data_IF_298570041702
#
_entry.id   IF_298570041702
#
_cell.length_a   1.000
_cell.length_b   1.000
_cell.length_c   1.000
_cell.angle_alpha   90.00
_cell.angle_beta   90.00
_cell.angle_gamma   90.00
#
_symmetry.space_group_name_H-M   'P 1'
#
loop_
_entity.id
_entity.type
_entity.pdbx_description
1 polymer ?
#
# COMPACT_ATOMS: atom_id res chain seq x y z
N UNK A 1 10.86 -18.64 -9.30
CA UNK A 1 10.83 -17.24 -8.57
C UNK A 1 10.10 -16.31 -9.62
N UNK A 2 8.90 -16.58 -9.59
CA UNK A 2 8.20 -15.01 -10.83
C UNK A 2 7.55 -14.08 -10.05
N UNK A 3 8.46 -13.16 -10.83
CA UNK A 3 8.25 -11.79 -10.45
C UNK A 3 7.11 -11.26 -11.48
N UNK A 4 5.81 -10.99 -10.61
CA UNK A 4 5.03 -10.41 -11.68
C UNK A 4 4.55 -9.08 -11.49
N UNK A 5 5.17 -7.84 -12.35
CA UNK A 5 5.61 -6.48 -12.33
C UNK A 5 4.26 -6.38 -13.23
N UNK A 6 3.27 -5.58 -12.75
CA UNK A 6 1.92 -5.21 -13.96
C UNK A 6 2.18 -3.69 -14.07
N UNK A 7 3.05 -3.70 -15.02
CA UNK A 7 3.06 -2.08 -15.24
C UNK A 7 1.58 -1.57 -15.89
N UNK A 8 0.65 -0.46 -15.25
CA UNK A 8 -0.70 -0.11 -15.94
C UNK A 8 0.22 0.90 -16.88
N UNK A 9 -0.29 1.29 -18.02
CA UNK A 9 0.16 2.00 -19.10
C UNK A 9 -1.36 3.60 -19.47
N UNK A 10 -0.27 4.39 -19.37
CA UNK A 10 -0.95 5.92 -19.22
C UNK A 10 -2.45 5.89 -20.04
N UNK A 11 -2.51 7.40 -19.42
CA UNK A 11 -3.25 8.67 -20.21
C UNK A 11 -3.12 9.81 -19.46
N UNK A 12 -2.50 11.12 -19.47
CA UNK A 12 -2.59 11.83 -18.90
C UNK A 12 -4.09 12.97 -19.48
N UNK A 13 -4.43 13.53 -18.10
CA UNK A 13 -5.55 14.22 -17.22
C UNK A 13 -5.18 14.70 -16.35
N UNK A 14 -5.69 16.29 -15.84
CA UNK A 14 -5.41 16.45 -13.98
C UNK A 14 -6.64 16.53 -14.22
N UNK A 15 -6.99 15.47 -12.96
CA UNK A 15 -8.02 15.08 -12.69
C UNK A 15 -8.20 13.13 -12.32
N UNK A 16 -7.46 12.89 -13.03
CA UNK A 16 -7.26 11.32 -13.18
C UNK A 16 -6.99 10.21 -11.82
N UNK A 17 -8.21 10.08 -11.48
CA UNK A 17 -8.00 8.70 -10.63
C UNK A 17 -7.12 8.06 -10.69
N UNK A 18 -5.99 7.83 -9.77
CA UNK A 18 -5.32 6.25 -10.23
C UNK A 18 -6.66 5.59 -9.67
N UNK A 19 -6.52 4.17 -10.21
CA UNK A 19 -7.89 2.76 -10.17
C UNK A 19 -6.49 1.87 -10.14
N UNK A 20 -6.96 0.82 -8.69
CA UNK A 20 -5.72 0.14 -9.30
C UNK A 20 -6.70 -1.31 -9.02
N UNK A 21 -6.98 -2.88 -9.56
CA UNK A 21 -8.09 -3.57 -9.44
C UNK A 21 -6.57 -4.49 -8.78
N UNK A 22 -7.71 -5.60 -8.23
CA UNK A 22 -6.70 -6.50 -7.72
C UNK A 22 -5.37 -6.16 -6.46
N UNK A 23 -5.79 -5.45 -6.49
CA UNK A 23 -4.22 -4.92 -5.20
C UNK A 23 -4.22 -6.68 -4.31
N UNK A 24 -3.23 -7.39 -4.19
CA UNK A 24 -3.22 -8.42 -3.33
C UNK A 24 -3.12 -7.84 -1.68
N UNK A 25 -3.84 -8.69 -0.85
CA UNK A 25 -3.12 -8.77 0.32
C UNK A 25 -3.54 -10.17 0.99
N UNK A 26 -2.24 -10.56 0.05
CA UNK A 26 -2.13 -12.16 1.08
C UNK A 26 -2.68 -13.05 1.04
N UNK A 27 -3.00 -13.90 1.44
CA UNK A 27 -4.15 -14.83 1.78
C UNK A 27 -5.56 -14.62 1.88
N UNK A 28 -5.49 -13.33 2.21
CA UNK A 28 -6.77 -12.46 2.40
C UNK A 28 -7.45 -12.56 1.08
N UNK A 29 -7.46 -12.72 -0.02
CA UNK A 29 -7.59 -11.99 -1.50
C UNK A 29 -7.05 -10.51 -2.10
N UNK A 30 -8.12 -10.12 -2.72
CA UNK A 30 -7.25 -8.68 -3.19
C UNK A 30 -8.34 -7.92 -2.95
N UNK A 31 -8.16 -6.55 -3.25
CA UNK A 31 -8.67 -5.02 -2.97
C UNK A 31 -8.78 -4.47 -4.17
N UNK A 32 -9.48 -3.17 -4.26
CA UNK A 32 -10.12 -2.34 -5.68
C UNK A 32 -9.70 -1.13 -4.61
N UNK A 33 -8.76 -0.21 -5.37
CA UNK A 33 -8.37 1.32 -4.74
C UNK A 33 -8.65 1.93 -5.81
N UNK A 34 -9.41 3.63 -5.73
CA UNK A 34 -8.94 4.24 -6.21
C UNK A 34 -8.50 5.55 -5.34
N UNK A 35 -7.61 6.61 -5.80
CA UNK A 35 -6.90 7.44 -5.39
C UNK A 35 -6.76 8.84 -6.14
N UNK A 36 -6.65 9.60 -5.54
CA UNK A 36 -5.66 11.16 -6.07
C UNK A 36 -4.11 10.85 -6.57
N UNK A 37 -3.39 11.26 -7.59
CA UNK A 37 -2.57 11.49 -7.23
C UNK A 37 -1.57 12.55 -6.54
N UNK A 38 -0.69 12.41 -6.02
CA UNK A 38 0.17 13.89 -5.21
C UNK A 38 0.73 14.26 -5.68
N UNK A 39 1.36 13.85 -7.05
CA UNK A 39 2.22 14.42 -8.02
C UNK A 39 1.55 14.92 -9.13
N UNK A 40 1.66 15.60 -9.73
CA UNK A 40 1.38 16.19 -11.21
C UNK A 40 1.58 15.10 -12.73
N UNK A 41 3.14 15.09 -12.51
CA UNK A 41 2.56 13.49 -13.60
C UNK A 41 3.61 12.30 -12.67
N UNK A 42 2.69 11.06 -12.76
CA UNK A 42 3.39 9.71 -12.21
C UNK A 42 2.38 8.71 -12.01
N UNK A 43 2.82 7.37 -11.80
CA UNK A 43 1.94 6.30 -11.96
C UNK A 43 1.98 5.65 -10.54
N UNK A 44 1.21 5.00 -10.55
CA UNK A 44 1.11 3.65 -9.16
C UNK A 44 1.72 2.87 -9.74
N UNK A 45 2.59 2.09 -8.68
CA UNK A 45 3.73 0.88 -8.53
C UNK A 45 3.30 0.08 -7.27
N UNK A 46 2.70 -0.93 -7.74
CA UNK A 46 2.28 -2.10 -6.65
C UNK A 46 3.80 -3.34 -6.35
N UNK A 47 3.80 -3.08 -5.32
CA UNK A 47 5.48 -3.96 -4.86
C UNK A 47 4.37 -5.28 -3.31
N UNK A 48 5.11 -6.45 -3.65
CA UNK A 48 4.86 -7.26 -2.42
C UNK A 48 5.98 -7.81 -1.64
N UNK A 49 6.42 -7.86 -0.44
CA UNK A 49 7.08 -8.37 -0.15
C UNK A 49 6.67 -9.88 0.77
N UNK A 50 7.80 -10.82 1.07
CA UNK A 50 7.34 -12.00 2.31
C UNK A 50 7.81 -11.43 3.46
N UNK A 51 7.45 -11.72 4.99
CA UNK A 51 7.51 -11.19 6.19
C UNK A 51 8.83 -11.94 6.58
N UNK A 52 10.19 -11.91 7.07
CA UNK A 52 9.99 -10.12 7.53
C UNK A 52 10.77 -9.56 6.30
N UNK A 53 10.51 -8.13 6.26
CA UNK A 53 10.96 -7.40 4.84
C UNK A 53 11.86 -6.17 5.35
N UNK A 54 12.50 -5.50 4.68
CA UNK A 54 13.14 -4.01 4.66
C UNK A 54 12.71 -3.29 3.89
N UNK A 55 12.51 -2.28 4.06
CA UNK A 55 12.03 -1.02 3.50
C UNK A 55 12.81 0.42 3.59
N UNK A 56 13.22 1.07 2.57
CA UNK A 56 14.04 2.06 2.63
C UNK A 56 12.90 3.13 2.25
N UNK A 57 12.40 3.59 3.32
CA UNK A 57 11.21 5.36 3.23
C UNK A 57 11.38 5.49 4.49
N UNK A 58 11.56 6.60 4.33
CA UNK A 58 11.90 7.65 5.70
C UNK A 58 10.70 8.85 5.19
N UNK A 59 10.47 9.67 6.27
CA UNK A 59 9.82 11.03 6.47
C UNK A 59 10.75 11.93 5.45
N UNK A 60 9.66 12.65 4.67
CA UNK A 60 10.42 13.60 3.85
C UNK A 60 9.40 14.59 4.22
N UNK A 61 9.30 15.95 4.12
CA UNK A 61 8.43 16.93 4.02
C UNK A 61 7.28 16.44 4.09
N UNK A 62 7.05 15.45 5.06
CA UNK A 62 5.54 15.46 5.59
C UNK A 62 5.08 14.31 4.80
N UNK A 63 5.90 13.45 3.26
CA UNK A 63 5.55 12.37 2.43
C UNK A 63 6.85 11.39 3.45
N UNK A 64 6.20 10.15 3.11
CA UNK A 64 6.90 8.63 3.18
C UNK A 64 7.46 8.75 1.79
N UNK A 65 9.34 8.73 1.68
CA UNK A 65 9.75 9.37 0.54
C UNK A 65 10.13 7.52 0.16
N UNK A 66 10.94 6.61 -0.82
CA UNK A 66 12.03 5.93 -0.92
C UNK A 66 13.17 6.36 -1.33
N UNK A 67 13.89 6.37 -0.40
CA UNK A 67 15.41 6.73 -0.45
C UNK A 67 16.77 5.58 -1.11
N UNK A 68 16.47 4.43 -1.04
CA UNK A 68 16.85 3.43 -1.95
C UNK A 68 16.40 2.59 -2.96
N UNK A 69 16.15 2.53 -3.95
CA UNK A 69 15.41 1.44 -4.75
C UNK A 69 15.52 0.02 -3.91
N UNK A 70 14.72 -0.72 -4.00
CA UNK A 70 14.16 -1.87 -3.04
C UNK A 70 14.04 -3.12 -4.31
N UNK A 71 14.16 -4.22 -4.11
CA UNK A 71 14.14 -5.64 -4.71
C UNK A 71 12.85 -5.84 -4.97
N UNK A 72 11.93 -5.09 -4.36
CA UNK A 72 10.42 -5.35 -5.40
C UNK A 72 9.68 -4.18 -6.26
N UNK A 73 10.93 -3.55 -6.59
CA UNK A 73 10.83 -2.86 -7.90
C UNK A 73 10.75 -1.51 -7.39
N UNK A 74 10.52 -1.02 -6.25
CA UNK A 74 10.20 0.55 -5.64
C UNK A 74 11.66 1.00 -6.16
N UNK A 75 11.43 2.70 -6.40
CA UNK A 75 13.12 3.49 -6.61
C UNK A 75 12.90 4.85 -6.00
N UNK A 76 14.59 5.33 -5.59
CA UNK A 76 14.86 6.52 -5.15
C UNK A 76 13.38 7.22 -5.61
N UNK A 77 12.71 8.35 -4.59
CA UNK A 77 12.07 9.15 -5.02
C UNK A 77 10.49 8.64 -5.16
N UNK A 78 10.16 7.33 -5.24
CA UNK A 78 8.91 6.84 -4.73
C UNK A 78 7.98 7.26 -3.57
N UNK A 79 6.84 7.69 -3.78
CA UNK A 79 6.59 8.06 -2.36
C UNK A 79 5.57 6.67 -2.25
N UNK A 80 5.10 7.14 -0.98
CA UNK A 80 4.35 5.38 -0.30
C UNK A 80 3.03 5.97 -0.22
N UNK A 81 2.14 5.50 -0.59
CA UNK A 81 0.73 5.52 -0.87
C UNK A 81 -0.15 5.25 -0.20
N UNK A 82 0.41 3.47 0.50
CA UNK A 82 -0.94 2.47 0.71
C UNK A 82 0.53 1.73 1.55
N UNK A 83 -0.27 0.81 2.58
CA UNK A 83 0.61 0.00 2.52
C UNK A 83 -0.80 -1.04 3.82
N UNK A 84 -0.43 -2.58 3.55
CA UNK A 84 -1.55 -3.24 4.10
C UNK A 84 -1.26 -3.45 5.70
N UNK A 85 -2.30 -3.08 6.60
CA UNK A 85 -2.54 -2.77 8.04
C UNK A 85 -3.85 -3.69 8.09
N UNK A 86 -3.08 -4.53 9.63
CA UNK A 86 -4.10 -5.37 10.37
C UNK A 86 -4.15 -4.42 11.76
N UNK A 87 -6.14 -4.52 11.69
CA UNK A 87 -6.59 -4.09 12.73
C UNK A 87 -7.78 -4.96 13.21
N UNK A 88 -7.87 -4.84 14.68
CA UNK A 88 -9.06 -5.56 15.55
C UNK A 88 -9.81 -4.57 15.42
N UNK A 89 -10.78 -5.33 14.74
CA UNK A 89 -12.56 -4.53 15.16
C UNK A 89 -13.43 -5.21 14.69
N UNK A 90 -14.71 -4.98 15.39
CA UNK A 90 -15.91 -5.32 14.46
C UNK A 90 -15.82 -5.75 13.09
N UNK A 91 -16.34 -6.75 12.24
CA UNK A 91 -16.49 -6.35 10.92
C UNK A 91 -17.46 -5.21 10.63
N UNK A 92 -16.66 -4.63 10.17
CA UNK A 92 -17.15 -2.89 8.93
C UNK A 92 -17.35 -3.48 7.81
N UNK A 93 -18.93 -3.81 7.31
CA UNK A 93 -19.37 -3.91 6.02
C UNK A 93 -19.55 -2.93 4.88
N UNK A 94 -18.37 -1.99 4.91
CA UNK A 94 -18.25 -0.96 4.34
C UNK A 94 -16.67 -1.17 3.02
N UNK A 95 -17.10 -1.82 2.23
CA UNK A 95 -16.49 -1.26 1.00
C UNK A 95 -15.21 -1.55 1.01
N UNK A 96 -13.97 -1.57 1.51
CA UNK A 96 -12.77 -1.51 1.86
C UNK A 96 -11.53 -2.28 2.36
N UNK A 97 -12.53 -3.43 2.78
CA UNK A 97 -11.98 -4.40 4.09
C UNK A 97 -12.15 -5.66 4.27
N UNK A 98 -11.15 -6.34 3.51
CA UNK A 98 -11.53 -8.03 3.16
C UNK A 98 -11.12 -8.27 4.68
N UNK A 99 -12.80 -8.83 4.83
CA UNK A 99 -13.07 -9.51 6.32
C UNK A 99 -12.58 -11.06 6.05
N UNK A 100 -11.27 -11.31 6.42
CA UNK A 100 -10.92 -12.65 6.53
C UNK A 100 -11.22 -13.18 8.41
N UNK A 101 -12.52 -13.53 8.80
CA UNK A 101 -12.16 -14.47 10.03
C UNK A 101 -13.37 -13.67 10.90
N UNK A 102 -14.59 -13.04 10.44
CA UNK A 102 -15.74 -12.61 12.01
C UNK A 102 -17.36 -13.28 11.22
N UNK A 103 -17.35 -14.52 11.32
CA UNK A 103 -18.28 -15.07 11.15
C UNK A 103 -18.84 -15.07 12.92
N UNK A 104 -19.81 -14.73 13.05
CA UNK A 104 -20.41 -14.43 14.60
C UNK A 104 -20.40 -12.96 15.34
N UNK A 105 -20.45 -11.65 14.71
CA UNK A 105 -20.33 -11.13 15.37
C UNK A 105 -19.07 -10.76 16.44
N UNK A 106 -18.09 -11.60 16.44
CA UNK A 106 -17.20 -11.52 17.73
C UNK A 106 -15.69 -10.58 16.56
N UNK A 107 -15.10 -9.77 17.79
CA UNK A 107 -14.14 -9.04 17.53
C UNK A 107 -12.61 -10.15 16.66
N UNK A 108 -12.62 -9.57 15.49
CA UNK A 108 -11.37 -10.47 14.76
C UNK A 108 -10.36 -9.39 14.26
N UNK A 109 -9.14 -10.08 13.84
CA UNK A 109 -8.57 -9.26 13.05
C UNK A 109 -8.50 -9.23 11.59
N UNK A 110 -8.82 -8.09 11.24
CA UNK A 110 -9.01 -7.22 9.90
C UNK A 110 -7.85 -6.85 9.03
N UNK A 111 -7.79 -7.14 7.59
CA UNK A 111 -7.01 -6.61 6.66
C UNK A 111 -7.09 -5.73 5.91
N UNK A 112 -6.78 -4.35 5.42
CA UNK A 112 -6.99 -3.45 5.04
C UNK A 112 -6.00 -2.74 4.35
N UNK A 113 -5.98 -1.49 3.46
CA UNK A 113 -5.05 -1.04 2.65
C UNK A 113 -5.01 0.33 3.41
N UNK A 114 -4.15 0.67 4.51
CA UNK A 114 -3.73 1.87 5.10
C UNK A 114 -3.39 3.25 3.76
N UNK A 115 -3.99 4.23 3.72
CA UNK A 115 -3.51 5.62 3.12
C UNK A 115 -2.55 6.39 4.09
N UNK A 116 -1.35 6.27 3.45
CA UNK A 116 -0.11 6.99 3.76
C UNK A 116 -0.50 8.37 3.93
N UNK A 117 -1.02 8.89 2.71
CA UNK A 117 -1.25 9.88 2.87
C UNK A 117 -2.42 10.40 3.62
N UNK A 118 -2.95 9.94 4.01
CA UNK A 118 -3.70 10.34 5.23
C UNK A 118 -3.74 10.20 6.98
N UNK A 119 -2.39 9.84 7.03
CA UNK A 119 -1.44 9.37 8.03
C UNK A 119 -1.48 10.81 8.97
N UNK A 120 -1.39 10.75 10.43
CA UNK A 120 -1.59 11.49 11.34
C UNK A 120 0.06 12.08 11.25
N UNK A 121 0.86 11.19 11.46
CA UNK A 121 1.72 10.86 12.03
C UNK A 121 2.99 10.00 11.28
N UNK A 122 4.23 10.21 11.21
CA UNK A 122 4.76 8.89 10.40
C UNK A 122 4.85 7.83 11.06
N UNK A 123 4.69 7.97 12.57
CA UNK A 123 4.91 6.73 13.42
C UNK A 123 3.54 5.93 13.05
N UNK A 124 2.33 6.39 12.85
CA UNK A 124 1.02 5.72 12.60
C UNK A 124 1.11 5.08 11.00
N UNK A 125 2.16 5.57 9.87
CA UNK A 125 2.62 4.71 9.61
C UNK A 125 3.88 3.01 9.67
N UNK A 126 4.18 3.53 10.77
CA UNK A 126 5.68 2.49 11.09
C UNK A 126 3.89 1.64 11.86
N UNK A 127 3.18 2.17 12.65
CA UNK A 127 2.65 1.23 13.24
C UNK A 127 1.51 0.21 11.77
N UNK A 128 1.27 0.77 10.82
CA UNK A 128 0.75 -0.01 9.62
C UNK A 128 1.52 -0.69 9.26
N UNK A 129 2.65 -0.60 9.21
CA UNK A 129 3.66 -1.83 8.61
C UNK A 129 4.13 -2.77 9.41
N UNK A 130 4.07 -2.41 10.73
CA UNK A 130 4.66 -3.45 11.20
C UNK A 130 2.88 -4.27 12.37
N UNK A 131 2.49 -3.76 11.90
CA UNK A 131 0.79 -4.63 11.77
C UNK A 131 1.24 -5.88 11.60
N UNK A 132 1.90 -6.49 10.32
CA UNK A 132 2.40 -7.28 9.29
C UNK A 132 2.59 -7.98 10.07
N UNK A 133 2.36 -9.17 10.78
CA UNK A 133 3.63 -9.76 11.53
C UNK A 133 3.28 -11.76 11.34
N UNK A 134 4.05 -11.98 11.02
CA UNK A 134 4.17 -13.51 10.85
C UNK A 134 2.85 -14.32 11.47
N UNK A 135 2.30 -14.16 12.25
CA UNK A 135 1.15 -14.83 12.82
C UNK A 135 -0.04 -14.23 12.20
N UNK A 136 -0.23 -13.23 11.65
CA UNK A 136 -0.86 -12.58 10.88
C UNK A 136 -0.84 -13.22 9.42
N UNK A 137 0.02 -12.79 8.49
CA UNK A 137 0.05 -12.59 7.03
C UNK A 137 1.78 -13.18 6.70
N UNK A 138 2.13 -13.66 5.51
CA UNK A 138 3.26 -14.27 5.25
C UNK A 138 3.52 -13.18 3.91
N UNK A 139 2.87 -11.64 3.72
CA UNK A 139 2.95 -10.92 2.79
C UNK A 139 2.57 -9.30 3.23
N UNK A 140 3.69 -8.34 2.92
CA UNK A 140 3.12 -7.49 2.79
C UNK A 140 2.93 -6.60 1.88
N UNK A 141 1.58 -5.73 1.49
CA UNK A 141 1.36 -5.40 0.15
C UNK A 141 1.47 -3.68 0.25
N UNK A 142 2.63 -2.81 -0.92
CA UNK A 142 2.73 -1.63 -0.71
C UNK A 142 2.33 -1.06 -2.08
N UNK A 143 1.68 0.31 -1.54
CA UNK A 143 1.40 0.43 -3.34
C UNK A 143 2.23 2.03 -3.26
N UNK A 144 3.51 2.67 -4.05
CA UNK A 144 4.10 3.69 -4.30
C UNK A 144 3.36 4.40 -5.21
N UNK A 145 3.38 5.77 -5.91
CA UNK A 145 3.38 6.93 -6.58
C UNK A 145 4.83 6.77 -7.18
N UNK A 146 5.13 6.71 -8.61
CA UNK A 146 6.23 6.94 -9.05
C UNK A 146 6.15 8.19 -9.99
N UNK A 147 7.28 9.25 -9.41
CA UNK A 147 7.37 10.57 -10.80
C UNK A 147 7.69 9.87 -12.07
N UNK A 148 6.48 10.24 -13.15
CA UNK A 148 7.27 9.85 -14.38
C UNK A 148 7.67 10.84 -15.15
N UNK A 149 8.00 11.91 -14.61
CA UNK A 149 9.01 13.07 -14.95
C UNK A 149 9.88 13.03 -14.00
N UNK A 150 11.26 12.91 -14.86
CA UNK A 150 12.60 13.05 -14.23
C UNK A 150 12.65 14.31 -12.94
N UNK A 151 12.85 13.38 -11.34
CA UNK A 151 13.48 14.54 -10.45
C UNK A 151 14.17 15.36 -11.03
N UNK A 152 14.03 16.96 -11.80
CA UNK A 152 15.15 18.57 -11.41
C UNK A 152 15.58 17.96 -10.29
#
# INVERSE_FOLDING_TARGET
LTVRAAVARMQDAPGRLFSLSDVPLGKAGTANIKFKPLLESSEPVVVTYNIPFGLNVEPQGGRAVCTKDGEGGEKVGDLLRFTTRWSMGLPRGDGLVSTVASFGGAIGWQISLFDVAKAKSFDEVVEALVSNTPERTDQVTLVFERPTQGVQ
#
